data_IF_589088421334
#
_entry.id   IF_589088421334
#
_cell.length_a   1.000
_cell.length_b   1.000
_cell.length_c   1.000
_cell.angle_alpha   90.00
_cell.angle_beta   90.00
_cell.angle_gamma   90.00
#
_symmetry.space_group_name_H-M   'P 1'
#
loop_
_entity.id
_entity.type
_entity.pdbx_description
1 polymer ?
#
# COMPACT_ATOMS: atom_id res chain seq x y z
N UNK A 1 -20.27 -29.70 11.00
CA UNK A 1 -20.83 -28.81 10.73
C UNK A 1 -19.95 -27.84 11.51
N UNK A 2 -19.33 -27.56 10.67
CA UNK A 2 -18.25 -26.18 10.56
C UNK A 2 -18.53 -24.43 10.88
N UNK A 3 -18.36 -23.98 12.30
CA UNK A 3 -18.82 -22.67 12.64
C UNK A 3 -18.02 -21.51 10.77
N UNK A 4 -18.60 -21.22 10.44
CA UNK A 4 -18.94 -19.92 9.15
C UNK A 4 -18.41 -18.63 10.30
N UNK A 5 -17.47 -18.53 10.46
CA UNK A 5 -17.34 -16.95 11.08
C UNK A 5 -17.64 -16.21 9.82
N UNK A 6 -18.35 -15.34 9.99
CA UNK A 6 -18.41 -14.30 9.14
C UNK A 6 -17.48 -13.25 9.07
N UNK A 7 -16.89 -12.78 8.69
CA UNK A 7 -15.95 -11.38 8.99
C UNK A 7 -16.48 -9.91 8.26
N UNK A 8 -17.51 -9.82 9.04
CA UNK A 8 -18.74 -8.87 8.74
C UNK A 8 -19.07 -8.31 9.85
N UNK A 9 -18.58 -8.53 10.70
CA UNK A 9 -18.88 -7.52 12.10
C UNK A 9 -17.46 -7.29 12.39
N UNK A 10 -17.46 -5.45 12.26
CA UNK A 10 -16.19 -4.74 12.67
C UNK A 10 -16.54 -4.63 14.24
N UNK A 11 -15.47 -5.01 14.98
CA UNK A 11 -15.99 -4.84 17.04
C UNK A 11 -15.79 -3.23 16.62
N UNK A 12 -17.26 -2.89 17.71
CA UNK A 12 -16.58 -1.04 17.95
C UNK A 12 -15.46 -0.80 18.22
N UNK A 13 -14.69 0.59 17.82
CA UNK A 13 -13.52 1.14 17.80
C UNK A 13 -13.67 1.18 19.06
N UNK A 14 -13.11 0.61 20.09
CA UNK A 14 -11.99 0.85 21.26
C UNK A 14 -11.78 2.21 21.66
N UNK A 15 -12.38 2.83 22.33
CA UNK A 15 -11.96 3.96 22.56
C UNK A 15 -10.50 4.06 23.04
N UNK A 16 -9.36 4.08 22.86
CA UNK A 16 -8.13 4.12 23.15
C UNK A 16 -7.51 5.59 22.68
N UNK A 17 -8.07 6.31 23.23
CA UNK A 17 -7.22 7.57 23.00
C UNK A 17 -5.56 7.86 23.89
N UNK A 18 -5.14 7.24 22.93
CA UNK A 18 -3.26 7.31 22.30
C UNK A 18 -3.26 8.70 22.17
N UNK A 19 -2.86 9.47 23.35
CA UNK A 19 -2.22 10.51 23.15
C UNK A 19 -0.86 10.65 22.98
N UNK A 20 -0.75 10.84 21.63
CA UNK A 20 0.56 10.62 21.06
C UNK A 20 1.26 11.90 22.07
N UNK A 21 2.44 11.27 22.89
CA UNK A 21 3.23 12.70 23.68
C UNK A 21 3.85 13.13 23.08
N UNK A 22 3.27 14.62 22.86
CA UNK A 22 4.00 15.58 21.81
C UNK A 22 5.87 16.17 21.93
N UNK A 23 6.16 14.92 22.11
CA UNK A 23 8.10 14.81 21.92
C UNK A 23 8.59 14.17 21.68
N UNK A 24 7.97 13.44 20.52
CA UNK A 24 8.64 12.31 19.75
C UNK A 24 9.83 12.88 19.02
N UNK A 25 11.16 12.48 19.26
CA UNK A 25 12.58 12.90 18.50
C UNK A 25 12.23 12.56 17.49
N UNK A 26 11.71 13.34 16.74
CA UNK A 26 12.04 12.76 14.88
C UNK A 26 13.29 12.59 14.54
N UNK A 27 13.69 11.31 14.27
CA UNK A 27 14.74 10.66 14.35
C UNK A 27 15.17 10.59 12.67
N UNK A 28 16.38 10.45 12.13
CA UNK A 28 16.73 10.71 11.11
C UNK A 28 16.19 9.51 10.14
N UNK A 29 16.13 8.78 10.80
CA UNK A 29 15.15 7.42 9.89
C UNK A 29 13.91 7.47 9.24
N UNK A 30 12.76 7.98 10.51
CA UNK A 30 11.73 8.63 10.50
C UNK A 30 11.41 9.04 9.00
N UNK A 31 12.27 10.19 9.38
CA UNK A 31 12.72 11.35 8.40
C UNK A 31 13.03 10.69 6.43
N UNK A 32 13.91 9.92 6.91
CA UNK A 32 14.35 8.89 5.80
C UNK A 32 13.23 8.08 4.96
N UNK A 33 12.51 7.43 6.06
CA UNK A 33 11.31 6.47 5.58
C UNK A 33 10.21 7.33 4.85
N UNK A 34 9.98 8.36 5.59
CA UNK A 34 8.70 9.54 4.65
C UNK A 34 9.13 10.39 3.78
N UNK A 35 10.05 10.57 3.55
CA UNK A 35 10.89 11.38 2.17
C UNK A 35 10.75 9.90 1.10
N UNK A 36 10.92 8.49 1.52
CA UNK A 36 11.14 6.83 0.44
C UNK A 36 9.67 7.07 0.65
N UNK A 37 8.39 6.97 1.48
CA UNK A 37 7.37 6.83 1.31
C UNK A 37 6.60 7.81 0.41
N UNK A 38 6.69 8.78 0.55
CA UNK A 38 6.56 10.25 -0.50
C UNK A 38 7.39 10.19 -2.04
N UNK A 39 8.18 9.72 -2.42
CA UNK A 39 8.43 9.19 -3.30
C UNK A 39 7.65 7.88 -4.20
N UNK A 40 7.83 6.64 -3.40
CA UNK A 40 6.61 5.53 -3.57
C UNK A 40 5.50 5.86 -3.61
N UNK A 41 4.38 6.49 -3.45
CA UNK A 41 3.15 6.83 -3.74
C UNK A 41 3.00 7.74 -4.82
N UNK A 42 3.91 8.71 -5.09
CA UNK A 42 4.04 9.44 -6.35
C UNK A 42 4.29 9.07 -7.38
N UNK A 43 4.74 7.72 -7.47
CA UNK A 43 4.88 7.09 -8.68
C UNK A 43 3.60 6.84 -9.21
N UNK A 44 3.77 7.28 -10.54
CA UNK A 44 2.36 7.12 -11.74
C UNK A 44 1.41 8.19 -10.95
N UNK A 45 1.69 9.35 -10.39
CA UNK A 45 0.70 10.30 -10.49
C UNK A 45 1.35 12.06 -10.68
N UNK A 46 0.52 12.48 -10.87
CA UNK A 46 0.61 14.01 -11.01
C UNK A 46 1.03 14.50 -9.27
N UNK A 47 2.06 15.14 -9.16
CA UNK A 47 2.11 15.95 -7.37
C UNK A 47 1.79 17.74 -7.92
N UNK A 48 0.88 18.11 -7.30
CA UNK A 48 0.47 19.28 -7.21
C UNK A 48 0.95 19.85 -5.23
N UNK A 49 2.21 20.98 -5.67
CA UNK A 49 2.48 21.38 -4.47
C UNK A 49 1.44 22.33 -3.79
N UNK A 50 1.17 22.74 -2.92
CA UNK A 50 0.35 23.59 -1.89
C UNK A 50 1.66 24.05 -1.26
N UNK A 51 0.79 25.48 -0.81
CA UNK A 51 1.07 26.24 0.48
C UNK A 51 1.28 24.84 1.83
N UNK A 52 2.46 24.24 1.98
CA UNK A 52 2.29 23.30 3.10
C UNK A 52 1.57 22.23 2.92
N UNK A 53 1.17 21.63 1.48
CA UNK A 53 0.84 20.30 1.37
C UNK A 53 0.83 19.69 0.06
N UNK A 54 0.94 18.36 -0.13
CA UNK A 54 1.10 18.01 -1.63
C UNK A 54 -0.69 17.39 -1.94
N UNK A 55 -0.93 17.53 -3.31
CA UNK A 55 -1.95 16.76 -3.56
C UNK A 55 -1.27 15.69 -4.91
N UNK A 56 -1.38 14.96 -4.39
CA UNK A 56 -1.18 13.90 -5.35
C UNK A 56 -3.17 13.19 -6.34
N UNK A 57 -2.69 13.19 -7.53
CA UNK A 57 -3.47 12.61 -8.36
C UNK A 57 -3.10 11.90 -9.45
N UNK A 58 -4.05 11.04 -10.00
CA UNK A 58 -4.12 10.44 -11.34
C UNK A 58 -4.99 10.25 -12.39
N UNK A 59 -4.96 10.33 -13.61
CA UNK A 59 -6.21 10.15 -14.41
C UNK A 59 -6.08 8.67 -14.75
N UNK A 60 -5.28 7.90 -14.68
CA UNK A 60 -4.85 6.50 -14.97
C UNK A 60 -5.81 5.69 -14.26
N UNK A 61 -5.71 6.29 -12.82
CA UNK A 61 -6.11 5.19 -11.50
C UNK A 61 -6.92 6.23 -10.78
N UNK A 62 -8.56 6.51 -11.41
CA UNK A 62 -8.57 8.36 -10.73
C UNK A 62 -9.56 7.90 -9.58
N UNK A 63 -10.38 6.10 -9.71
CA UNK A 63 -10.97 6.42 -8.62
C UNK A 63 -10.19 5.31 -7.26
N UNK A 64 -8.77 5.59 -7.54
CA UNK A 64 -8.20 5.04 -6.86
C UNK A 64 -7.84 5.87 -5.51
N UNK A 65 -8.09 5.59 -4.48
CA UNK A 65 -7.82 6.47 -3.22
C UNK A 65 -6.33 6.08 -2.92
N UNK A 66 -5.19 5.26 -2.93
CA UNK A 66 -3.87 5.33 -2.94
C UNK A 66 -2.97 6.56 -4.11
N UNK A 67 -3.85 6.32 -5.28
CA UNK A 67 -2.85 7.19 -6.44
C UNK A 67 -3.91 8.89 -6.17
N UNK A 68 -4.97 8.82 -5.36
CA UNK A 68 -5.24 10.32 -5.07
C UNK A 68 -5.62 10.94 -3.75
N UNK A 69 -4.43 11.71 -3.45
CA UNK A 69 -4.88 11.49 -1.83
C UNK A 69 -4.01 13.29 -1.19
N UNK A 70 -4.31 13.39 -0.49
CA UNK A 70 -3.26 14.56 0.29
C UNK A 70 -2.10 13.87 1.49
N UNK A 71 -1.06 14.69 1.63
CA UNK A 71 -0.15 14.24 2.59
C UNK A 71 1.05 15.39 2.66
N UNK A 72 2.09 15.14 3.19
CA UNK A 72 3.29 16.43 3.33
C UNK A 72 2.47 17.24 4.21
N UNK A 73 1.90 17.23 5.20
CA UNK A 73 0.61 18.15 5.45
C UNK A 73 1.24 19.28 6.37
N UNK A 74 1.61 20.33 6.10
CA UNK A 74 2.58 21.46 7.34
C UNK A 74 2.26 22.87 6.90
N UNK A 75 0.57 23.15 7.49
CA UNK A 75 0.39 24.09 7.37
C UNK A 75 0.77 25.23 8.28
N UNK A 76 0.55 26.48 7.91
CA UNK A 76 0.52 27.73 9.04
C UNK A 76 -0.35 27.81 9.88
N UNK A 77 0.15 28.62 10.93
CA UNK A 77 -0.64 28.64 12.38
C UNK A 77 -1.85 29.29 12.27
N UNK A 78 -2.04 30.27 11.15
CA UNK A 78 -3.43 31.02 11.15
C UNK A 78 -4.03 30.35 10.03
N UNK A 79 -3.56 28.99 9.41
CA UNK A 79 -4.50 28.45 8.75
C UNK A 79 -5.72 27.80 9.51
N UNK A 80 -6.80 28.30 9.53
CA UNK A 80 -7.90 27.15 9.86
C UNK A 80 -8.06 25.71 9.51
N UNK A 81 -8.06 24.46 9.76
CA UNK A 81 -7.93 23.36 9.22
C UNK A 81 -9.71 22.66 9.03
N UNK A 82 -10.51 23.40 9.04
CA UNK A 82 -11.90 23.30 8.78
C UNK A 82 -12.07 23.75 7.10
N UNK A 83 -11.66 24.76 7.25
CA UNK A 83 -11.35 25.61 5.75
C UNK A 83 -10.28 25.55 4.91
N UNK A 84 -9.36 24.47 5.33
CA UNK A 84 -8.51 23.97 4.43
C UNK A 84 -9.28 22.75 3.53
N UNK A 85 -10.00 21.66 4.80
CA UNK A 85 -10.76 20.55 4.19
C UNK A 85 -11.74 20.67 3.38
N UNK A 86 -12.41 22.13 3.44
CA UNK A 86 -13.64 22.24 3.21
C UNK A 86 -12.98 23.01 1.33
N UNK A 87 -11.76 23.42 1.20
CA UNK A 87 -10.86 23.72 0.12
C UNK A 87 -10.04 22.53 -0.60
N UNK A 88 -9.91 21.43 -0.25
CA UNK A 88 -9.74 20.23 -0.16
C UNK A 88 -10.69 18.96 -1.29
N UNK A 89 -11.88 19.07 -0.41
CA UNK A 89 -13.26 18.43 -0.78
C UNK A 89 -13.28 19.30 -1.98
N UNK A 90 -13.53 20.59 -2.43
CA UNK A 90 -13.97 21.17 -3.20
C UNK A 90 -12.82 21.10 -4.76
N UNK A 91 -11.47 20.98 -3.91
CA UNK A 91 -10.76 21.04 -5.39
C UNK A 91 -10.76 18.85 -5.90
N UNK A 92 -11.05 17.80 -5.00
CA UNK A 92 -11.81 16.93 -5.40
C UNK A 92 -12.56 16.92 -6.06
N UNK A 93 -13.90 17.90 -5.79
CA UNK A 93 -15.06 17.04 -6.91
C UNK A 93 -14.98 17.65 -8.31
N UNK A 94 -13.74 18.95 -8.14
CA UNK A 94 -13.35 19.76 -9.27
C UNK A 94 -13.23 18.43 -10.50
N UNK A 95 -12.25 18.10 -9.82
CA UNK A 95 -11.04 16.96 -10.32
C UNK A 95 -12.52 15.68 -10.87
N UNK A 96 -13.56 15.74 -10.74
CA UNK A 96 -14.46 14.18 -10.79
C UNK A 96 -13.48 13.23 -9.61
N UNK A 97 -13.44 13.31 -8.38
CA UNK A 97 -12.87 12.21 -7.54
C UNK A 97 -13.96 12.16 -6.98
N UNK A 98 -14.49 10.78 -6.49
CA UNK A 98 -15.57 10.28 -5.88
C UNK A 98 -15.44 10.08 -4.29
N UNK A 99 -14.25 10.46 -3.83
CA UNK A 99 -13.65 10.49 -2.73
C UNK A 99 -12.50 11.44 -2.23
N UNK A 100 -11.77 11.90 -1.09
CA UNK A 100 -11.23 12.18 -0.62
C UNK A 100 -10.62 11.44 0.99
N UNK A 101 -8.90 11.82 0.38
CA UNK A 101 -8.26 10.88 1.05
C UNK A 101 -7.27 12.00 2.04
N UNK A 102 -6.75 11.82 3.11
CA UNK A 102 -5.51 12.57 3.56
C UNK A 102 -4.77 11.57 4.35
N UNK A 103 -3.36 11.43 4.52
CA UNK A 103 -2.77 10.92 4.88
C UNK A 103 -1.59 11.47 5.81
N UNK A 104 -1.76 11.38 7.20
CA UNK A 104 -0.63 12.23 9.07
C UNK A 104 -0.03 11.11 9.01
N UNK A 105 1.28 11.85 9.16
CA UNK A 105 2.37 11.04 9.57
C UNK A 105 2.71 12.30 10.59
N UNK A 106 3.86 11.94 11.51
CA UNK A 106 4.64 13.03 12.63
C UNK A 106 4.60 14.34 11.78
N UNK A 107 4.85 14.52 11.00
CA UNK A 107 5.28 15.73 10.13
C UNK A 107 3.70 16.92 9.97
N UNK A 108 2.61 16.24 10.40
CA UNK A 108 1.76 16.83 10.20
C UNK A 108 1.30 18.04 10.93
N UNK A 109 0.90 18.89 10.72
CA UNK A 109 0.55 20.25 11.42
C UNK A 109 -0.85 21.28 10.54
N UNK A 110 -1.43 21.57 11.45
CA UNK A 110 -1.69 21.37 12.96
C UNK A 110 -2.10 20.16 13.45
N UNK A 111 -2.31 19.71 14.72
CA UNK A 111 -2.41 18.22 14.74
C UNK A 111 -3.50 17.72 15.15
N UNK A 112 -4.46 19.25 15.11
CA UNK A 112 -6.01 18.82 15.43
C UNK A 112 -6.79 18.80 14.20
N UNK A 113 -5.66 18.95 13.15
CA UNK A 113 -6.22 18.19 11.64
C UNK A 113 -7.01 16.82 11.79
N UNK A 114 -6.60 15.63 12.42
CA UNK A 114 -7.03 14.68 12.65
C UNK A 114 -8.49 14.78 13.28
N UNK A 115 -8.58 15.36 14.10
CA UNK A 115 -9.85 15.77 15.03
C UNK A 115 -11.15 16.45 13.91
N UNK A 116 -10.54 17.01 12.91
CA UNK A 116 -11.40 17.93 12.26
C UNK A 116 -11.46 16.60 11.08
N UNK A 117 -11.34 15.93 11.01
CA UNK A 117 -11.43 14.99 9.87
C UNK A 117 -12.36 13.78 9.82
N UNK A 118 -12.10 13.85 11.66
CA UNK A 118 -13.02 12.71 12.17
C UNK A 118 -14.25 13.60 12.52
N UNK A 119 -14.34 14.52 12.50
CA UNK A 119 -15.76 15.71 13.11
C UNK A 119 -16.99 15.73 11.58
N UNK A 120 -15.81 15.70 10.56
CA UNK A 120 -16.12 15.58 9.22
C UNK A 120 -16.73 14.18 8.42
N UNK A 121 -16.35 13.21 9.25
CA UNK A 121 -16.87 12.09 8.78
C UNK A 121 -16.08 11.46 7.90
N UNK A 122 -14.60 11.73 8.17
CA UNK A 122 -13.80 10.88 7.47
C UNK A 122 -13.07 9.67 8.64
N UNK A 123 -13.25 8.42 7.80
CA UNK A 123 -12.96 7.42 8.49
C UNK A 123 -11.40 7.19 8.59
N UNK A 124 -11.11 6.28 9.66
CA UNK A 124 -9.49 6.63 10.08
C UNK A 124 -8.77 5.49 9.96
N UNK A 125 -8.01 4.53 9.30
CA UNK A 125 -6.63 3.86 9.24
C UNK A 125 -5.61 3.95 9.95
N UNK A 126 -5.17 3.29 10.75
CA UNK A 126 -4.12 3.25 11.41
C UNK A 126 -3.01 2.17 10.82
N UNK A 127 -2.15 2.77 10.56
CA UNK A 127 -0.74 2.01 9.98
C UNK A 127 0.30 2.04 10.94
N UNK A 128 1.34 1.09 11.32
CA UNK A 128 2.70 1.18 12.28
C UNK A 128 3.92 0.82 10.92
N UNK A 129 5.09 1.64 10.88
CA UNK A 129 5.97 1.74 10.46
C UNK A 129 6.63 1.16 11.12
N UNK A 130 7.43 -0.51 10.93
CA UNK A 130 8.24 -1.24 11.63
C UNK A 130 9.54 -1.08 10.87
N UNK A 131 10.66 -1.26 11.31
CA UNK A 131 12.05 -1.14 10.77
C UNK A 131 12.66 -2.46 11.35
N UNK A 132 13.12 -3.42 9.99
CA UNK A 132 14.10 -4.31 10.14
C UNK A 132 15.21 -3.55 11.09
N UNK A 133 15.86 -4.83 11.90
CA UNK A 133 17.16 -4.94 12.51
C UNK A 133 17.81 -5.93 12.59
N UNK A 134 17.71 -6.22 12.00
CA UNK A 134 19.00 -7.40 11.42
C UNK A 134 18.76 -9.07 12.49
N UNK A 135 17.50 -8.58 13.47
CA UNK A 135 18.11 -10.34 14.10
C UNK A 135 16.94 -11.61 14.14
N UNK A 136 16.28 -11.31 12.73
CA UNK A 136 15.48 -12.13 12.47
C UNK A 136 15.39 -13.40 11.97
N UNK A 137 14.21 -14.29 12.00
CA UNK A 137 14.64 -15.88 11.83
C UNK A 137 14.37 -15.77 9.85
N UNK A 138 15.34 -16.13 9.19
CA UNK A 138 15.27 -16.49 7.73
C UNK A 138 14.21 -17.67 7.59
N UNK A 139 13.00 -17.31 6.80
CA UNK A 139 11.75 -18.27 6.43
C UNK A 139 12.30 -18.87 5.04
N UNK A 140 12.27 -19.99 4.44
CA UNK A 140 12.24 -20.05 3.47
C UNK A 140 10.96 -21.24 3.54
N UNK A 141 10.47 -21.42 2.18
CA UNK A 141 9.45 -22.49 1.83
C UNK A 141 10.14 -23.98 0.65
N UNK A 142 10.64 -24.30 1.14
CA UNK A 142 11.21 -25.69 0.20
C UNK A 142 10.23 -25.92 -1.13
N UNK A 143 8.96 -25.95 -1.33
CA UNK A 143 8.00 -25.67 -2.76
C UNK A 143 7.99 -24.49 -3.22
N UNK A 144 8.11 -23.60 -3.52
CA UNK A 144 7.66 -22.64 -3.87
C UNK A 144 8.81 -21.85 -4.30
N UNK A 145 9.14 -21.62 -5.55
CA UNK A 145 9.83 -20.96 -6.87
C UNK A 145 9.22 -19.66 -6.59
N UNK A 146 10.63 -18.89 -6.88
CA UNK A 146 10.15 -17.51 -6.39
C UNK A 146 10.87 -16.44 -7.37
N UNK A 147 9.87 -15.66 -8.56
CA UNK A 147 10.66 -15.64 -9.53
C UNK A 147 10.70 -13.63 -9.46
N UNK A 148 11.62 -12.72 -10.02
CA UNK A 148 11.29 -11.71 -9.44
C UNK A 148 10.83 -10.73 -11.10
N UNK A 149 10.42 -9.85 -11.06
CA UNK A 149 9.44 -8.98 -12.01
C UNK A 149 10.44 -7.91 -12.09
N UNK A 150 10.83 -7.47 -13.26
CA UNK A 150 11.54 -6.28 -13.80
C UNK A 150 11.48 -5.76 -14.68
N UNK A 151 11.68 -4.91 -15.07
CA UNK A 151 11.92 -3.60 -16.74
C UNK A 151 11.86 -4.95 -17.92
N UNK A 152 12.65 -5.99 -17.41
CA UNK A 152 12.79 -7.16 -18.29
C UNK A 152 11.81 -8.16 -18.97
N UNK A 153 11.00 -8.35 -17.53
CA UNK A 153 10.00 -9.57 -17.67
C UNK A 153 8.99 -9.21 -18.71
N UNK A 154 8.79 -10.41 -19.15
CA UNK A 154 8.09 -10.45 -20.24
C UNK A 154 6.28 -10.58 -19.88
N UNK A 155 5.98 -10.30 -20.59
CA UNK A 155 3.71 -9.86 -20.48
C UNK A 155 3.23 -10.92 -19.34
N UNK A 156 3.78 -12.35 -19.78
CA UNK A 156 3.23 -13.56 -19.03
C UNK A 156 3.12 -13.33 -17.32
N UNK A 157 4.56 -13.24 -17.10
CA UNK A 157 5.04 -12.38 -15.64
C UNK A 157 4.12 -11.70 -14.98
N UNK A 158 3.81 -10.28 -16.03
CA UNK A 158 3.32 -9.07 -15.74
C UNK A 158 1.14 -9.37 -15.22
N UNK A 159 0.50 -10.54 -16.20
CA UNK A 159 -0.52 -10.70 -16.12
C UNK A 159 -0.85 -11.94 -15.44
N UNK A 160 0.39 -12.12 -14.26
CA UNK A 160 0.20 -13.60 -13.53
C UNK A 160 0.33 -12.78 -11.93
N UNK A 161 1.02 -11.49 -12.16
CA UNK A 161 1.35 -9.87 -11.01
C UNK A 161 -0.28 -9.71 -10.92
N UNK A 162 -0.97 -9.47 -12.40
CA UNK A 162 -1.88 -8.17 -12.16
C UNK A 162 -3.43 -9.52 -11.54
N UNK A 163 -3.47 -11.02 -12.17
CA UNK A 163 -4.10 -11.85 -11.62
C UNK A 163 -4.17 -11.96 -10.31
N UNK A 164 -2.84 -11.82 -9.04
CA UNK A 164 -2.57 -12.11 -8.00
C UNK A 164 -3.19 -10.59 -7.32
N UNK A 165 -2.57 -9.64 -7.86
CA UNK A 165 -3.54 -8.19 -7.03
C UNK A 165 -4.66 -8.19 -7.15
N UNK A 166 -5.44 -8.92 -8.45
CA UNK A 166 -6.76 -9.17 -8.64
C UNK A 166 -7.31 -9.93 -7.47
N UNK A 167 -6.86 -10.95 -7.35
CA UNK A 167 -7.28 -11.71 -6.28
C UNK A 167 -7.16 -11.33 -4.76
N UNK A 168 -6.26 -10.70 -4.55
CA UNK A 168 -5.98 -10.15 -3.27
C UNK A 168 -6.86 -8.71 -2.78
N UNK A 169 -7.02 -8.04 -4.19
CA UNK A 169 -8.35 -7.29 -3.43
C UNK A 169 -10.01 -7.51 -3.83
N UNK A 170 -10.03 -8.57 -3.91
CA UNK A 170 -11.36 -9.25 -4.26
C UNK A 170 -12.02 -9.23 -3.56
N UNK A 171 -11.65 -9.37 -2.43
CA UNK A 171 -12.34 -9.81 -0.88
C UNK A 171 -12.65 -8.07 -0.52
N UNK A 172 -12.16 -7.04 -0.67
CA UNK A 172 -12.59 -5.43 -1.28
C UNK A 172 -13.93 -5.20 -2.32
N UNK A 173 -13.79 -5.97 -3.09
CA UNK A 173 -14.89 -5.91 -3.91
C UNK A 173 -15.82 -6.50 -4.29
N UNK A 174 -17.06 -5.19 -3.69
CA UNK A 174 -18.91 -5.70 -4.21
C UNK A 174 -19.16 -5.18 -5.28
N UNK A 175 -19.04 -5.68 -5.91
CA UNK A 175 -19.37 -5.77 -7.59
C UNK A 175 -18.38 -4.28 -8.01
N UNK A 176 -17.84 -3.77 -7.40
CA UNK A 176 -17.49 -2.08 -7.99
C UNK A 176 -16.18 -2.32 -9.33
N UNK A 177 -15.60 -3.47 -9.22
CA UNK A 177 -14.47 -3.29 -10.35
C UNK A 177 -12.87 -2.50 -9.32
N UNK A 178 -13.22 -2.72 -8.25
CA UNK A 178 -12.06 -2.38 -7.22
C UNK A 178 -11.05 -3.03 -7.25
N UNK A 179 -10.95 -4.33 -7.59
CA UNK A 179 -10.00 -5.21 -7.31
C UNK A 179 -9.14 -5.41 -9.05
N UNK A 180 -9.75 -5.17 -10.17
CA UNK A 180 -9.51 -4.55 -11.47
C UNK A 180 -8.53 -3.40 -11.48
N UNK A 181 -8.84 -1.98 -10.67
CA UNK A 181 -8.43 -0.95 -10.27
C UNK A 181 -6.79 -1.22 -9.86
N UNK A 182 -7.38 -1.93 -8.66
CA UNK A 182 -5.86 -2.17 -7.70
C UNK A 182 -4.86 -3.02 -8.65
N UNK A 183 -5.22 -3.81 -9.42
CA UNK A 183 -4.57 -4.63 -9.86
C UNK A 183 -3.55 -3.65 -11.38
N UNK A 184 -4.67 -2.87 -11.45
CA UNK A 184 -3.94 -1.86 -12.49
C UNK A 184 -3.24 -0.89 -11.69
N UNK A 185 -3.40 -0.15 -10.87
CA UNK A 185 -2.62 0.81 -9.82
C UNK A 185 -1.05 -0.19 -9.92
N UNK A 186 -1.28 -1.27 -9.47
CA UNK A 186 0.12 -1.66 -9.15
C UNK A 186 0.66 -1.93 -10.39
N UNK A 187 0.28 -2.85 -11.66
CA UNK A 187 1.34 -2.52 -13.06
C UNK A 187 1.53 -0.97 -13.23
N UNK A 188 0.71 -0.11 -12.97
CA UNK A 188 1.36 1.66 -13.47
C UNK A 188 2.13 1.86 -12.88
N UNK A 189 2.46 1.89 -11.33
CA UNK A 189 3.19 2.00 -10.36
C UNK A 189 4.62 1.08 -10.89
N UNK A 190 4.56 0.49 -11.34
CA UNK A 190 5.79 -0.85 -12.02
C UNK A 190 6.46 -0.46 -13.18
N UNK A 191 5.52 0.11 -14.29
CA UNK A 191 5.86 0.74 -15.37
C UNK A 191 6.75 1.93 -15.28
N UNK A 192 5.88 2.95 -14.51
CA UNK A 192 6.30 4.51 -14.04
C UNK A 192 7.50 4.45 -13.89
N UNK A 193 7.78 3.74 -12.36
CA UNK A 193 9.15 2.94 -12.03
C UNK A 193 10.17 2.86 -12.93
N UNK A 194 10.34 2.25 -13.91
CA UNK A 194 11.12 1.97 -14.46
C UNK A 194 11.32 1.98 -15.83
N UNK A 195 10.07 3.38 -16.11
CA UNK A 195 10.42 4.36 -17.61
C UNK A 195 11.56 5.32 -16.63
N UNK A 196 11.49 5.63 -15.14
CA UNK A 196 11.85 6.42 -14.43
C UNK A 196 13.49 6.04 -13.99
N UNK A 197 14.03 4.63 -14.56
CA UNK A 197 14.81 4.13 -13.94
C UNK A 197 15.23 3.57 -11.81
N UNK A 198 13.64 3.86 -11.49
CA UNK A 198 13.68 3.66 -10.46
C UNK A 198 13.82 2.27 -9.84
N UNK A 199 14.45 1.78 -8.83
CA UNK A 199 14.61 0.33 -8.43
C UNK A 199 13.06 -0.20 -7.60
N UNK A 200 12.11 -0.87 -8.64
CA UNK A 200 11.09 -0.96 -8.19
C UNK A 200 10.99 -2.50 -8.92
N UNK A 201 10.77 -3.42 -7.60
CA UNK A 201 10.54 -4.73 -8.05
C UNK A 201 9.66 -5.37 -7.22
N UNK A 202 9.09 -6.61 -8.11
CA UNK A 202 7.99 -7.38 -7.64
C UNK A 202 8.16 -9.30 -7.72
N UNK A 203 7.79 -9.97 -6.50
CA UNK A 203 8.41 -10.93 -6.50
C UNK A 203 6.78 -11.61 -6.74
N UNK A 204 7.34 -12.74 -7.23
CA UNK A 204 6.25 -14.09 -7.62
C UNK A 204 6.13 -15.15 -7.07
N UNK A 205 5.70 -15.73 -6.34
CA UNK A 205 5.95 -17.05 -5.58
C UNK A 205 5.16 -18.36 -5.99
N UNK A 206 5.30 -19.01 -6.83
CA UNK A 206 5.15 -19.86 -7.91
C UNK A 206 4.56 -21.42 -7.49
N UNK A 207 3.88 -21.98 -7.01
CA UNK A 207 3.38 -23.30 -6.45
C UNK A 207 3.28 -24.06 -8.05
N UNK A 208 4.22 -25.73 -7.99
CA UNK A 208 3.83 -26.50 -8.89
C UNK A 208 2.53 -26.40 -9.31
N UNK A 209 2.27 -26.11 -10.41
CA UNK A 209 1.16 -26.84 -11.02
C UNK A 209 0.81 -28.04 -10.60
N UNK A 210 0.37 -28.66 -10.18
CA UNK A 210 -0.08 -29.85 -10.10
C UNK A 210 -0.38 -30.94 -11.69
N UNK A 211 0.73 -31.45 -12.58
CA UNK A 211 0.46 -32.28 -13.58
C UNK A 211 -0.52 -33.54 -13.67
N UNK A 212 -1.65 -32.79 -13.53
CA UNK A 212 -2.77 -33.89 -13.64
C UNK A 212 -3.56 -33.66 -14.50
N UNK A 213 -3.28 -32.47 -15.24
CA UNK A 213 -4.19 -32.42 -17.05
C UNK A 213 -3.19 -32.76 -18.38
N UNK A 214 -3.45 -34.07 -19.39
CA UNK A 214 -2.63 -34.10 -20.59
C UNK A 214 -3.42 -33.11 -21.04
N UNK A 215 -4.48 -32.22 -21.18
CA UNK A 215 -4.54 -31.98 -22.46
C UNK A 215 -4.02 -30.31 -22.70
N UNK A 216 -3.43 -29.81 -22.21
CA UNK A 216 -2.71 -28.38 -22.84
C UNK A 216 -0.95 -28.78 -23.24
N UNK A 217 -0.62 -29.46 -24.29
CA UNK A 217 0.61 -29.14 -25.25
C UNK A 217 0.02 -28.12 -25.82
N UNK A 218 0.30 -26.79 -25.81
CA UNK A 218 0.95 -25.50 -26.33
C UNK A 218 2.47 -24.93 -26.40
N UNK A 219 3.19 -25.03 -27.11
CA UNK A 219 4.34 -24.88 -27.19
C UNK A 219 4.54 -23.36 -26.88
N UNK A 220 4.96 -22.64 -26.01
CA UNK A 220 5.57 -21.42 -25.24
C UNK A 220 6.54 -21.75 -24.82
N UNK A 221 7.97 -21.07 -25.03
CA UNK A 221 8.89 -21.05 -24.32
C UNK A 221 8.89 -19.73 -22.90
N UNK A 222 7.66 -19.37 -22.72
CA UNK A 222 7.55 -17.93 -22.13
C UNK A 222 6.81 -18.54 -20.94
N UNK A 223 5.99 -19.11 -20.92
CA UNK A 223 5.10 -19.69 -19.52
C UNK A 223 6.12 -20.29 -18.33
N UNK A 224 6.06 -19.40 -17.11
CA UNK A 224 6.06 -19.90 -15.71
C UNK A 224 5.44 -21.05 -15.57
N UNK A 225 6.28 -22.46 -15.68
CA UNK A 225 5.55 -23.64 -15.19
C UNK A 225 4.72 -24.29 -13.65
N UNK A 226 4.02 -22.62 -13.31
CA UNK A 226 3.52 -22.77 -11.57
C UNK A 226 2.29 -21.74 -11.60
N UNK A 227 1.31 -21.73 -10.57
CA UNK A 227 0.25 -21.03 -10.53
C UNK A 227 0.88 -20.29 -9.51
N UNK A 228 0.54 -19.00 -9.50
CA UNK A 228 1.17 -17.48 -8.47
C UNK A 228 0.26 -17.59 -7.59
N UNK A 229 0.53 -18.08 -6.23
CA UNK A 229 0.44 -18.01 -4.63
C UNK A 229 0.30 -17.41 -3.79
N UNK A 230 1.62 -16.18 -4.24
CA UNK A 230 1.60 -15.18 -3.59
C UNK A 230 2.46 -13.97 -4.21
N UNK A 231 2.91 -12.71 -3.47
CA UNK A 231 3.90 -11.71 -4.17
C UNK A 231 3.70 -10.76 -3.13
N UNK A 232 5.08 -10.18 -3.12
CA UNK A 232 5.47 -8.74 -2.61
C UNK A 232 6.28 -7.86 -3.22
N UNK A 233 6.36 -6.48 -3.46
CA UNK A 233 7.12 -5.75 -3.85
C UNK A 233 7.97 -5.03 -2.74
N UNK A 234 9.45 -4.41 -3.76
CA UNK A 234 9.97 -3.68 -2.98
C UNK A 234 10.37 -2.42 -3.89
N UNK A 235 10.32 -1.41 -3.09
CA UNK A 235 10.97 -0.18 -3.22
C UNK A 235 12.51 -0.05 -3.11
N UNK A 236 13.28 0.34 -3.69
CA UNK A 236 14.30 0.86 -3.06
C UNK A 236 15.05 2.75 -3.74
N UNK A 237 15.35 3.08 -2.21
CA UNK A 237 15.68 4.46 -2.75
C UNK A 237 16.81 5.31 -2.11
N UNK A 238 17.64 5.31 -2.30
CA UNK A 238 18.91 6.27 -1.51
C UNK A 238 19.17 5.33 -0.25
N UNK A 239 19.31 3.97 -0.30
CA UNK A 239 19.98 2.75 0.58
C UNK A 239 18.39 2.56 1.63
N UNK A 240 16.88 3.04 1.21
CA UNK A 240 16.00 3.21 2.11
C UNK A 240 15.27 2.03 1.28
N UNK A 241 14.93 0.98 1.77
CA UNK A 241 14.10 -0.06 1.35
C UNK A 241 12.47 -0.19 1.66
N UNK A 242 11.34 -0.59 0.97
CA UNK A 242 10.24 -0.72 1.46
C UNK A 242 9.60 -1.79 1.08
N UNK A 243 9.13 -2.59 1.98
CA UNK A 243 8.79 -3.58 1.70
C UNK A 243 7.17 -3.52 1.52
N UNK A 244 6.45 -3.92 0.89
CA UNK A 244 4.77 -3.80 0.44
C UNK A 244 4.25 -5.20 -0.16
N UNK A 245 2.74 -4.97 -0.16
CA UNK A 245 1.88 -5.54 -0.94
C UNK A 245 2.40 -7.07 -0.61
N UNK A 246 2.84 -7.69 0.59
CA UNK A 246 2.65 -9.06 0.66
C UNK A 246 1.39 -9.61 0.94
N UNK A 247 1.18 -10.18 -0.01
CA UNK A 247 0.01 -11.22 -0.16
C UNK A 247 0.08 -13.09 -0.51
N UNK A 248 -0.89 -13.57 0.16
CA UNK A 248 -0.13 -15.03 -0.36
C UNK A 248 -2.18 -15.63 -0.07
N UNK A 249 -2.06 -16.44 -1.35
CA UNK A 249 -3.61 -16.66 -1.72
C UNK A 249 -4.10 -17.55 -0.54
N UNK A 250 -4.98 -17.70 -0.12
CA UNK A 250 -5.92 -18.58 0.68
C UNK A 250 -5.83 -19.66 0.96
N UNK A 251 -5.35 -20.75 -0.15
CA UNK A 251 -5.21 -22.14 -0.33
C UNK A 251 -3.66 -22.39 0.26
N UNK A 252 -2.53 -21.00 -0.03
CA UNK A 252 -1.56 -21.38 0.05
C UNK A 252 -1.26 -20.70 1.64
N UNK A 253 -2.04 -20.35 2.25
CA UNK A 253 -1.24 -19.55 3.59
C UNK A 253 -1.23 -20.96 4.24
N UNK A 254 0.05 -20.48 5.33
CA UNK A 254 -0.09 -21.16 6.35
C UNK A 254 1.31 -22.18 6.31
N UNK A 255 1.73 -22.43 4.70
CA UNK A 255 3.02 -23.19 3.89
C UNK A 255 4.24 -22.31 4.27
N UNK A 256 4.29 -20.91 4.68
CA UNK A 256 5.82 -20.39 4.66
C UNK A 256 5.96 -19.91 3.56
N UNK A 257 5.03 -19.42 2.43
CA UNK A 257 5.00 -18.59 1.37
C UNK A 257 5.31 -17.21 1.48
N UNK A 258 4.26 -16.45 2.40
CA UNK A 258 4.53 -15.07 2.70
C UNK A 258 6.31 -14.77 3.65
N UNK A 259 6.74 -15.95 4.39
CA UNK A 259 7.82 -16.03 4.91
C UNK A 259 8.91 -15.60 4.23
N UNK A 260 8.75 -16.68 2.78
CA UNK A 260 10.08 -17.08 1.84
C UNK A 260 9.84 -15.99 0.99
N UNK A 261 8.67 -14.54 0.96
CA UNK A 261 8.65 -14.22 -0.29
C UNK A 261 9.29 -12.34 1.04
N UNK A 262 8.87 -12.39 1.82
CA UNK A 262 9.62 -11.58 2.99
C UNK A 262 10.97 -12.01 3.19
N UNK A 263 11.71 -12.94 3.17
CA UNK A 263 13.00 -13.41 3.23
C UNK A 263 13.90 -13.12 2.02
N UNK A 264 13.39 -13.22 0.50
CA UNK A 264 13.72 -13.13 -0.54
C UNK A 264 13.45 -11.15 -0.84
N UNK A 265 12.56 -10.38 -0.71
CA UNK A 265 13.02 -8.90 -0.16
C UNK A 265 13.82 -8.60 0.67
N UNK A 266 14.29 -8.96 2.12
CA UNK A 266 14.84 -9.13 2.55
C UNK A 266 16.36 -8.67 2.13
N UNK A 267 16.64 -10.13 1.99
CA UNK A 267 18.15 -10.16 1.38
C UNK A 267 18.59 -9.89 -0.20
N UNK A 268 17.62 -9.55 -1.24
CA UNK A 268 17.80 -8.14 -2.49
C UNK A 268 18.20 -7.00 -1.61
N UNK A 269 17.11 -6.41 -0.85
CA UNK A 269 17.51 -5.34 -0.10
C UNK A 269 18.97 -4.92 0.58
N UNK A 270 19.76 -6.22 1.43
CA UNK A 270 20.35 -6.32 2.50
C UNK A 270 21.86 -6.31 1.03
N UNK A 271 22.12 -7.17 0.19
CA UNK A 271 22.26 -7.91 -1.12
C UNK A 271 22.99 -6.11 -1.67
N UNK A 272 21.67 -5.24 -1.91
CA UNK A 272 22.13 -4.22 -2.71
C UNK A 272 22.92 -3.06 -2.08
N UNK A 273 22.98 -3.15 -0.40
CA UNK A 273 23.41 -2.28 0.27
C UNK A 273 22.50 -1.42 1.13
N UNK A 274 21.31 -1.42 1.08
CA UNK A 274 20.67 -0.74 1.68
C UNK A 274 20.32 -0.80 3.14
N UNK A 275 20.94 0.22 4.10
CA UNK A 275 20.81 0.65 5.70
C UNK A 275 19.32 0.72 6.45
N UNK A 276 18.53 0.87 5.50
CA UNK A 276 16.99 1.15 6.16
C UNK A 276 16.02 0.69 5.34
N UNK A 277 16.05 -0.85 5.96
CA UNK A 277 14.53 -1.54 5.53
C UNK A 277 12.75 -1.46 6.64
N UNK A 278 12.19 -1.19 5.73
CA UNK A 278 11.01 -0.86 6.28
C UNK A 278 9.68 -1.32 5.89
N UNK A 279 8.55 -1.71 6.53
CA UNK A 279 7.21 -2.00 5.78
C UNK A 279 6.14 -1.07 6.35
N UNK A 280 5.17 -1.02 6.09
CA UNK A 280 4.25 -0.83 6.83
C UNK A 280 2.60 -1.59 7.09
N UNK A 281 2.70 -2.15 8.34
CA UNK A 281 1.50 -2.95 8.81
C UNK A 281 0.76 -2.06 9.57
N UNK A 282 -1.33 -2.80 9.30
CA UNK A 282 -2.23 -2.35 10.25
C UNK A 282 -1.53 -2.59 11.47
N UNK A 283 -2.62 -1.43 12.41
CA UNK A 283 -2.23 -1.65 13.69
C UNK A 283 -2.41 -2.88 14.68
N UNK A 284 -4.15 -3.12 13.89
CA UNK A 284 -4.86 -4.22 14.23
C UNK A 284 -4.66 -5.76 13.83
N UNK A 285 -3.35 -5.33 12.90
CA UNK A 285 -3.48 -6.96 11.81
C UNK A 285 -2.62 -7.71 12.18
N UNK A 286 -2.98 -9.09 11.80
CA UNK A 286 -2.18 -10.02 12.34
C UNK A 286 -0.56 -9.86 11.46
N UNK A 287 -0.63 -9.44 10.80
CA UNK A 287 1.03 -9.59 9.71
C UNK A 287 1.58 -8.71 10.49
N UNK A 288 1.35 -7.52 11.32
CA UNK A 288 2.53 -7.14 12.01
C UNK A 288 3.27 -8.18 13.48
N UNK A 289 2.68 -8.87 13.14
CA UNK A 289 2.96 -10.01 14.31
C UNK A 289 4.19 -11.21 14.08
N UNK A 290 3.87 -11.35 12.83
CA UNK A 290 4.70 -12.15 11.80
C UNK A 290 6.16 -11.25 11.46
N UNK A 291 5.92 -10.12 11.13
CA UNK A 291 6.87 -9.28 10.78
C UNK A 291 8.01 -8.86 11.93
N UNK A 292 7.55 -8.70 13.41
CA UNK A 292 8.30 -8.41 14.32
C UNK A 292 8.83 -9.89 14.70
N UNK A 293 8.74 -11.10 14.22
CA UNK A 293 9.30 -12.64 14.05
C UNK A 293 10.68 -12.47 13.47
N UNK A 294 10.36 -11.97 11.89
CA UNK A 294 11.32 -11.65 11.22
C UNK A 294 12.38 -10.63 11.65
N UNK A 295 12.25 -9.60 12.99
CA UNK A 295 12.91 -8.97 13.44
C UNK A 295 12.51 -7.41 13.08
N UNK A 296 11.37 -7.06 12.47
CA UNK A 296 11.33 -5.70 12.57
C UNK A 296 10.57 -5.17 13.46
N UNK A 297 10.42 -3.81 14.13
CA UNK A 297 10.09 -3.18 14.94
C UNK A 297 9.49 -2.08 15.13
N UNK A 298 8.40 -1.58 16.17
CA UNK A 298 8.10 -0.35 15.28
C UNK A 298 8.40 1.07 15.60
N UNK A 299 8.63 1.61 14.83
CA UNK A 299 8.95 3.07 14.40
C UNK A 299 7.81 3.86 14.86
N UNK A 300 7.28 4.34 14.29
CA UNK A 300 6.37 5.65 13.99
C UNK A 300 4.79 4.72 13.76
N UNK A 301 4.00 5.89 14.02
CA UNK A 301 2.33 5.59 13.47
C UNK A 301 1.97 6.65 12.51
N UNK A 302 1.26 5.98 11.35
CA UNK A 302 0.74 7.19 10.44
C UNK A 302 -0.42 6.78 10.26
N UNK A 303 -1.81 7.70 9.59
CA UNK A 303 -2.74 7.22 9.79
C UNK A 303 -3.29 7.97 8.32
N UNK A 304 -4.72 7.30 7.92
CA UNK A 304 -5.10 7.40 6.53
C UNK A 304 -6.52 7.75 6.95
N UNK A 305 -7.04 9.00 6.40
CA UNK A 305 -8.66 9.57 6.53
C UNK A 305 -9.33 9.78 5.15
N UNK A 306 -10.27 8.68 5.05
CA UNK A 306 -10.92 8.57 3.70
C UNK A 306 -12.54 9.30 3.84
N UNK A 307 -12.88 9.59 3.07
CA UNK A 307 -14.14 10.26 3.17
C UNK A 307 -14.64 9.91 1.56
N UNK A 308 -16.01 9.37 1.49
CA UNK A 308 -16.48 9.18 -0.07
C UNK A 308 -17.36 10.35 0.18
N UNK A 309 -17.03 11.11 -1.25
CA UNK A 309 -17.96 12.56 -1.62
C UNK A 309 -19.60 12.61 -2.24
N UNK A 310 -20.24 12.78 -1.94
CA UNK A 310 -21.56 12.31 -2.68
C UNK A 310 -21.82 13.01 -3.83
N UNK A 311 -21.74 12.30 -5.05
CA UNK A 311 -21.70 12.90 -6.19
C UNK A 311 -23.00 13.39 -6.83
N UNK A 312 -23.97 13.60 -6.12
CA UNK A 312 -25.19 14.05 -6.00
C UNK A 312 -25.42 15.88 -5.73
N UNK A 313 -24.18 16.06 -5.37
CA UNK A 313 -23.96 17.72 -5.13
C UNK A 313 -24.24 18.62 -6.72
N UNK A 314 -23.66 18.06 -7.65
CA UNK A 314 -23.72 18.09 -9.38
C UNK A 314 -24.55 18.72 -9.85
N UNK A 315 -25.63 18.29 -9.46
CA UNK A 315 -27.00 18.69 -10.61
C UNK A 315 -27.62 19.59 -10.25
N UNK A 316 -27.56 20.27 -8.96
CA UNK A 316 -28.32 21.49 -8.30
C UNK A 316 -27.31 23.00 -9.07
N UNK A 317 -26.00 22.91 -9.50
CA UNK A 317 -25.48 23.99 -10.06
C UNK A 317 -25.31 24.24 -11.32
N UNK A 318 -25.75 23.30 -11.95
CA UNK A 318 -25.89 23.33 -13.60
C UNK A 318 -27.22 24.02 -14.27
N UNK A 319 -28.42 24.36 -12.69
CA UNK A 319 -29.71 24.89 -13.27
C UNK A 319 -29.98 26.06 -12.93
N UNK A 320 -29.30 26.58 -12.70
CA UNK A 320 -28.93 28.47 -12.20
C UNK A 320 -28.30 29.33 -13.11
#
# INVERSE_FOLDING_TARGET
MGNEKTWNERPPASEATGQMDGNQVITNEAMRIAQTEDEHVAIGCDAQRGNGYTVLTSDVCRDMWDANHVRQIDLGRDTDPDAFVDRIETAFRKLNRAHCKFELDFRTRPQQLATVLRRRGYVCTRGVVQVYRGTGASGSSPRVAQIEITAQSGQSLLADWAALEQECYSVYDSGTGFADRAAQLSLHRLECAWKLGQDYRAFLALADGGRNSPSQQGSSADRSEGVAVGGCELFRRRGVAKIEGLYVTPPARGSGVGAALLSRALGSAIAAGDDLIYLVAAVDDWPRHMYSRFGFVDLMEISSWLKMLDQDARQTDLLV
#
